data_IF_581926824557
#
_entry.id   IF_581926824557
#
_cell.length_a   1.000
_cell.length_b   1.000
_cell.length_c   1.000
_cell.angle_alpha   90.00
_cell.angle_beta   90.00
_cell.angle_gamma   90.00
#
_symmetry.space_group_name_H-M   'P 1'
#
loop_
_entity.id
_entity.type
_entity.pdbx_description
1 polymer ?
#
# COMPACT_ATOMS: atom_id res chain seq x y z
N UNK A 1 -12.62 -5.81 1.76
CA UNK A 1 -11.84 -4.79 1.41
C UNK A 1 -10.30 -4.44 2.06
N UNK A 2 -9.63 -4.89 0.95
CA UNK A 2 -8.21 -5.30 1.50
C UNK A 2 -7.35 -3.82 2.24
N UNK A 3 -7.31 -4.17 3.03
CA UNK A 3 -6.44 -3.25 4.03
C UNK A 3 -5.10 -2.81 3.46
N UNK A 4 -4.96 -1.49 3.47
CA UNK A 4 -3.62 -1.26 2.50
C UNK A 4 -2.17 -2.28 2.76
N UNK A 5 -1.87 -2.21 2.08
CA UNK A 5 -0.59 -3.23 1.60
C UNK A 5 0.83 -1.59 1.94
N UNK A 6 1.23 -2.13 3.55
CA UNK A 6 1.85 -1.07 4.14
C UNK A 6 3.38 -1.58 3.37
N UNK A 7 4.15 -2.36 2.51
CA UNK A 7 5.03 -2.44 2.12
C UNK A 7 4.97 -1.82 0.50
N UNK A 8 4.11 -1.40 0.17
CA UNK A 8 3.53 -0.36 -0.60
C UNK A 8 3.51 1.26 -0.73
N UNK A 9 3.45 1.73 0.92
CA UNK A 9 3.74 2.61 1.20
C UNK A 9 5.72 3.53 1.48
N UNK A 10 6.16 3.48 0.29
CA UNK A 10 7.60 3.33 0.18
C UNK A 10 8.23 2.79 -1.30
N UNK A 11 7.16 2.64 -2.30
CA UNK A 11 7.82 1.87 -3.24
C UNK A 11 6.86 2.41 -4.02
N UNK A 12 6.71 3.58 -4.61
CA UNK A 12 5.46 4.05 -5.86
C UNK A 12 4.61 2.83 -5.99
N UNK A 13 3.58 2.45 -5.07
CA UNK A 13 2.01 1.34 -5.35
C UNK A 13 0.97 1.75 -5.03
N UNK A 14 1.06 2.51 -4.66
CA UNK A 14 -0.31 3.14 -4.77
C UNK A 14 -1.14 4.02 -6.07
N UNK A 15 -1.99 3.22 -6.52
CA UNK A 15 -3.01 3.91 -7.41
C UNK A 15 -3.96 4.48 -7.33
N UNK A 16 -3.45 5.81 -8.03
CA UNK A 16 -4.11 6.80 -8.05
C UNK A 16 -4.94 6.93 -9.46
N UNK A 17 -6.15 7.29 -9.36
CA UNK A 17 -7.37 7.70 -10.39
C UNK A 17 -7.94 8.61 -10.54
N UNK A 18 -8.04 9.27 -11.67
CA UNK A 18 -8.62 10.82 -11.43
C UNK A 18 -9.59 10.58 -12.30
N UNK A 19 -10.91 11.42 -12.07
CA UNK A 19 -12.37 11.68 -12.82
C UNK A 19 -12.37 10.32 -13.56
N UNK A 20 -12.36 8.96 -12.49
CA UNK A 20 -12.36 7.70 -13.40
C UNK A 20 -11.77 7.49 -14.47
N UNK A 21 -10.55 7.87 -14.89
CA UNK A 21 -9.59 7.75 -15.98
C UNK A 21 -8.65 6.47 -15.21
N UNK A 22 -7.74 5.49 -16.37
CA UNK A 22 -6.68 4.55 -15.60
C UNK A 22 -6.05 5.18 -15.01
N UNK A 23 -5.18 4.27 -14.18
CA UNK A 23 -4.32 5.05 -13.28
C UNK A 23 -3.20 4.98 -14.01
N UNK A 24 -2.85 4.47 -15.12
CA UNK A 24 -1.98 4.86 -16.09
C UNK A 24 -1.84 6.02 -17.15
N UNK A 25 -3.38 6.74 -16.66
CA UNK A 25 -3.45 7.60 -17.69
C UNK A 25 -3.18 9.25 -16.67
N UNK A 26 -2.82 9.21 -15.34
CA UNK A 26 -1.88 10.27 -14.51
C UNK A 26 -0.82 10.46 -15.46
N UNK A 27 -0.37 11.25 -15.48
CA UNK A 27 1.08 12.02 -15.66
C UNK A 27 1.89 12.93 -13.81
N UNK A 28 2.78 11.78 -13.31
CA UNK A 28 3.60 12.72 -12.45
C UNK A 28 4.59 12.68 -12.94
N UNK A 29 5.09 14.16 -12.32
CA UNK A 29 6.36 14.74 -12.53
C UNK A 29 7.27 15.20 -11.25
N UNK A 30 8.65 15.41 -11.73
CA UNK A 30 9.52 15.86 -10.39
C UNK A 30 10.33 16.69 -11.05
N UNK A 31 10.17 18.00 -11.22
CA UNK A 31 10.67 19.31 -11.14
C UNK A 31 10.72 19.28 -12.77
N UNK A 32 9.36 19.11 -12.56
CA UNK A 32 9.47 19.15 -14.39
C UNK A 32 9.70 18.31 -15.05
N UNK A 33 10.48 17.36 -15.01
CA UNK A 33 10.45 15.74 -15.88
C UNK A 33 9.67 15.06 -15.20
N UNK A 34 9.27 14.29 -16.33
CA UNK A 34 8.10 12.97 -16.30
C UNK A 34 8.73 11.87 -14.84
N UNK A 35 7.97 11.23 -14.60
CA UNK A 35 8.45 10.41 -13.52
C UNK A 35 7.71 9.43 -13.77
N UNK A 36 6.64 9.04 -14.78
CA UNK A 36 6.42 7.85 -15.37
C UNK A 36 7.42 6.79 -16.48
N UNK A 37 6.90 5.57 -16.13
CA UNK A 37 7.69 4.84 -16.60
C UNK A 37 7.40 4.96 -18.54
N UNK A 38 8.10 4.52 -19.09
CA UNK A 38 8.28 4.93 -20.29
C UNK A 38 7.18 3.99 -21.00
N UNK A 39 7.29 2.37 -21.06
CA UNK A 39 6.62 1.06 -21.53
C UNK A 39 5.17 1.47 -20.54
N UNK A 40 4.75 1.44 -19.57
CA UNK A 40 3.35 1.45 -19.32
C UNK A 40 2.36 2.55 -18.91
N UNK A 41 3.23 4.02 -18.89
CA UNK A 41 2.93 5.00 -18.39
C UNK A 41 2.45 5.03 -16.90
N UNK A 42 2.61 4.00 -15.96
CA UNK A 42 2.48 3.68 -14.73
C UNK A 42 3.19 4.49 -13.99
N UNK A 43 3.65 4.85 -12.66
CA UNK A 43 4.07 5.77 -11.77
C UNK A 43 5.54 5.01 -12.07
N UNK A 44 6.86 4.99 -11.92
CA UNK A 44 8.03 4.48 -12.02
C UNK A 44 8.11 4.34 -10.51
N UNK A 45 8.78 3.13 -10.25
CA UNK A 45 9.51 3.07 -8.82
C UNK A 45 10.91 3.64 -8.72
N UNK A 46 10.86 5.05 -9.05
CA UNK A 46 11.59 6.46 -8.50
C UNK A 46 11.43 6.85 -7.44
N UNK A 47 12.62 6.59 -7.01
CA UNK A 47 12.33 6.98 -5.49
C UNK A 47 12.11 8.72 -5.30
N UNK A 48 10.50 8.27 -4.58
CA UNK A 48 9.75 9.72 -4.02
C UNK A 48 10.53 10.43 -2.92
N UNK A 49 10.99 11.39 -3.85
CA UNK A 49 11.27 12.48 -2.96
C UNK A 49 11.07 13.01 -0.96
N UNK A 50 11.02 12.50 0.22
CA UNK A 50 11.16 12.95 1.73
C UNK A 50 9.79 14.57 1.35
N UNK A 51 8.52 13.97 1.87
CA UNK A 51 7.78 14.80 1.76
C UNK A 51 8.42 16.34 1.95
N UNK A 52 9.49 16.31 3.42
CA UNK A 52 10.24 17.32 3.93
C UNK A 52 11.13 18.41 2.60
N UNK A 53 11.36 17.30 1.82
CA UNK A 53 12.13 17.94 0.26
C UNK A 53 11.60 18.59 -0.62
N UNK A 54 9.70 18.41 -0.56
CA UNK A 54 8.50 19.04 -1.44
C UNK A 54 8.82 20.76 -0.92
N UNK A 55 9.11 21.64 -1.90
CA UNK A 55 8.36 23.22 -2.09
C UNK A 55 6.90 22.94 -2.51
N UNK A 56 6.55 22.82 -3.79
CA UNK A 56 5.16 22.85 -4.15
C UNK A 56 4.81 21.39 -4.69
N UNK A 57 3.46 21.33 -4.48
CA UNK A 57 2.68 20.17 -4.85
C UNK A 57 1.20 20.36 -5.49
N UNK A 58 1.18 20.24 -6.97
CA UNK A 58 0.36 20.64 -7.66
C UNK A 58 -0.24 19.64 -8.37
N UNK A 59 -1.91 19.76 -8.76
CA UNK A 59 -2.75 18.21 -9.00
C UNK A 59 -3.82 19.24 -9.51
N UNK A 60 -3.32 18.95 -10.87
CA UNK A 60 -4.62 19.49 -12.17
C UNK A 60 -5.39 18.05 -12.23
N UNK A 61 -6.75 18.04 -12.11
CA UNK A 61 -7.63 17.38 -12.09
C UNK A 61 -8.14 17.14 -13.64
N UNK A 62 -8.25 18.04 -14.63
CA UNK A 62 -9.46 18.42 -15.77
C UNK A 62 -8.65 20.31 -16.32
N UNK A 63 -8.76 20.47 -17.28
CA UNK A 63 -8.68 21.68 -18.17
C UNK A 63 -7.02 22.18 -17.49
N UNK A 64 -6.27 21.52 -17.48
CA UNK A 64 -4.75 21.55 -18.01
C UNK A 64 -4.38 21.33 -19.05
N UNK A 65 -3.03 22.26 -19.43
CA UNK A 65 -2.16 22.83 -20.63
C UNK A 65 -1.58 21.96 -21.37
N UNK A 66 -1.90 21.78 -22.70
CA UNK A 66 -1.37 20.68 -24.27
C UNK A 66 -0.04 20.36 -23.87
N UNK A 67 0.64 21.08 -23.59
CA UNK A 67 1.93 21.07 -22.66
C UNK A 67 2.12 19.90 -21.85
N UNK A 68 1.18 19.34 -21.18
CA UNK A 68 1.44 18.48 -19.70
C UNK A 68 0.47 16.99 -20.21
N UNK A 69 0.47 16.67 -21.39
CA UNK A 69 0.14 15.99 -22.53
C UNK A 69 0.77 14.51 -22.22
N UNK A 70 -0.02 13.67 -21.95
CA UNK A 70 0.25 12.27 -21.87
C UNK A 70 -0.64 11.07 -21.93
N UNK A 71 -1.61 11.77 -21.29
CA UNK A 71 -2.64 11.01 -21.11
C UNK A 71 -4.08 11.58 -20.52
N UNK A 72 -5.66 11.32 -20.33
CA UNK A 72 -7.06 12.04 -19.79
C UNK A 72 -7.25 11.97 -18.37
N UNK A 73 -6.07 11.36 -17.74
CA UNK A 73 -6.56 11.48 -16.04
C UNK A 73 -5.66 12.61 -15.84
N UNK A 74 -5.41 12.94 -14.16
CA UNK A 74 -4.78 14.03 -13.94
C UNK A 74 -3.20 13.89 -14.34
N UNK A 75 -2.47 15.51 -14.09
CA UNK A 75 -1.43 16.19 -13.77
C UNK A 75 -0.58 16.06 -12.84
N UNK A 76 0.16 15.73 -11.94
CA UNK A 76 0.75 15.88 -10.99
C UNK A 76 2.07 16.11 -10.93
N UNK A 77 2.49 17.24 -10.14
CA UNK A 77 3.44 18.02 -10.43
C UNK A 77 3.86 18.18 -9.01
N UNK A 78 5.08 17.66 -8.63
CA UNK A 78 6.48 18.12 -7.76
C UNK A 78 7.27 18.63 -7.57
N UNK A 79 7.43 19.68 -6.97
CA UNK A 79 8.89 20.67 -6.79
C UNK A 79 9.46 20.74 -5.74
N UNK A 80 10.91 20.22 -5.93
CA UNK A 80 11.33 20.29 -4.71
C UNK A 80 12.52 21.37 -4.36
N UNK A 81 12.50 21.53 -3.09
CA UNK A 81 13.04 23.13 -2.18
C UNK A 81 14.42 22.94 -2.93
N UNK A 82 15.07 24.32 -3.20
CA UNK A 82 16.14 24.54 -3.60
C UNK A 82 16.92 25.52 -2.55
N UNK A 83 18.04 25.89 -2.17
CA UNK A 83 19.15 26.86 -1.78
C UNK A 83 18.77 28.15 -2.29
N UNK A 84 18.56 28.90 -0.70
CA UNK A 84 18.51 30.24 -0.43
C UNK A 84 20.16 31.05 0.02
N UNK A 85 19.41 32.07 0.04
CA UNK A 85 21.05 33.27 0.56
C UNK A 85 21.21 32.84 1.88
N UNK A 86 20.31 32.57 2.82
CA UNK A 86 20.20 31.65 4.07
C UNK A 86 20.45 30.60 4.56
N UNK A 87 21.22 29.92 5.53
CA UNK A 87 21.11 28.81 5.47
C UNK A 87 20.03 28.25 6.04
N UNK A 88 19.51 27.21 6.06
CA UNK A 88 18.01 26.42 6.19
C UNK A 88 18.06 24.73 6.30
N UNK A 89 17.97 24.18 7.45
CA UNK A 89 17.86 22.91 7.33
C UNK A 89 17.18 22.62 8.25
N UNK A 90 16.42 21.03 8.26
CA UNK A 90 15.46 20.27 8.89
C UNK A 90 16.09 18.83 9.14
N UNK A 91 15.83 17.97 10.53
CA UNK A 91 15.65 17.11 10.62
C UNK A 91 14.17 16.00 10.79
N UNK A 92 14.08 15.02 10.27
CA UNK A 92 13.00 14.14 10.40
C UNK A 92 13.05 13.70 10.89
N UNK A 93 11.84 12.55 11.56
CA UNK A 93 11.69 11.19 11.72
C UNK A 93 10.78 10.96 12.40
N UNK A 94 10.30 9.86 11.40
CA UNK A 94 8.29 9.24 11.52
C UNK A 94 8.95 7.92 11.68
N UNK A 95 8.22 7.79 13.04
CA UNK A 95 8.20 6.60 14.07
C UNK A 95 6.80 5.75 13.50
N UNK A 96 6.82 4.33 13.52
CA UNK A 96 5.90 3.56 13.08
C UNK A 96 6.12 2.56 13.98
N UNK A 97 5.09 1.86 14.57
CA UNK A 97 5.20 0.81 15.85
C UNK A 97 4.56 0.19 15.85
N UNK A 98 4.05 -1.26 15.65
CA UNK A 98 3.14 -2.15 16.18
C UNK A 98 2.90 -2.09 17.48
N UNK A 99 3.34 -1.36 18.39
CA UNK A 99 2.99 -0.77 20.00
C UNK A 99 1.84 -0.12 19.63
N UNK A 100 1.78 0.78 18.75
CA UNK A 100 0.71 1.73 18.94
C UNK A 100 -0.53 1.56 17.85
N UNK A 101 0.08 1.08 17.14
CA UNK A 101 -0.73 0.27 16.41
C UNK A 101 -2.22 -0.58 16.54
N UNK A 102 -3.13 -0.52 16.30
CA UNK A 102 -4.23 -1.59 16.53
C UNK A 102 -4.30 -2.63 15.70
N UNK A 103 -4.59 -3.75 16.01
CA UNK A 103 -4.63 -5.42 15.42
C UNK A 103 -5.56 -5.11 14.62
N UNK A 104 -5.28 -5.55 13.06
CA UNK A 104 -6.40 -5.72 12.03
C UNK A 104 -7.99 -6.39 12.77
N UNK A 105 -9.25 -6.18 12.38
CA UNK A 105 -10.22 -6.45 12.98
C UNK A 105 -10.52 -7.67 12.75
N UNK A 106 -10.21 -7.77 12.05
CA UNK A 106 -10.44 -9.90 11.11
C UNK A 106 -9.31 -10.62 11.87
N UNK A 107 -8.08 -10.58 11.84
CA UNK A 107 -6.94 -11.13 12.82
C UNK A 107 -7.50 -11.07 14.03
N UNK A 108 -8.18 -10.15 14.64
CA UNK A 108 -8.32 -9.89 16.14
C UNK A 108 -9.82 -10.71 16.50
N UNK A 109 -10.66 -10.87 15.19
CA UNK A 109 -11.96 -11.97 15.88
C UNK A 109 -11.68 -13.63 15.12
N UNK A 110 -10.25 -13.58 14.86
CA UNK A 110 -9.58 -15.42 14.37
C UNK A 110 -8.66 -15.75 15.41
N UNK A 111 -8.44 -14.43 16.62
CA UNK A 111 -7.42 -14.86 17.85
C UNK A 111 -6.20 -14.91 17.47
N UNK A 112 -5.61 -13.91 15.96
CA UNK A 112 -4.42 -14.38 15.41
C UNK A 112 -3.78 -12.96 16.24
N UNK A 113 -2.49 -12.93 16.28
CA UNK A 113 -1.16 -11.73 17.33
C UNK A 113 -1.16 -11.07 15.64
N UNK A 114 -1.12 -9.72 16.03
CA UNK A 114 -1.34 -8.65 15.18
C UNK A 114 0.46 -8.94 14.85
N UNK A 115 1.00 -8.68 13.37
CA UNK A 115 1.89 -9.31 12.51
C UNK A 115 3.05 -7.83 13.40
N UNK A 116 4.42 -8.42 13.29
CA UNK A 116 5.37 -6.99 13.95
C UNK A 116 5.53 -6.05 12.40
N UNK A 117 5.29 -4.52 13.24
CA UNK A 117 5.85 -3.63 11.63
C UNK A 117 6.58 -2.91 12.81
N UNK A 118 7.79 -2.58 12.65
CA UNK A 118 8.76 -1.67 13.12
C UNK A 118 9.21 -0.82 11.56
N UNK A 119 8.56 0.52 12.01
CA UNK A 119 9.55 0.79 11.05
C UNK A 119 9.81 2.46 11.38
N UNK A 120 11.15 3.03 10.60
CA UNK A 120 12.11 4.24 11.08
C UNK A 120 11.91 5.28 9.79
N UNK A 121 11.38 5.95 9.34
CA UNK A 121 12.18 7.01 8.05
C UNK A 121 12.13 7.98 8.69
N UNK A 122 14.01 8.19 8.77
CA UNK A 122 14.29 9.59 9.35
C UNK A 122 15.33 9.84 7.81
N UNK A 123 15.74 11.26 8.25
CA UNK A 123 16.49 12.47 7.05
C UNK A 123 16.92 13.59 7.57
N UNK A 124 17.05 14.09 6.87
CA UNK A 124 17.40 15.86 6.91
C UNK A 124 17.73 16.52 5.44
N UNK A 125 17.41 17.45 5.56
CA UNK A 125 17.60 18.89 4.53
C UNK A 125 18.49 19.79 5.20
N UNK A 126 19.15 20.18 4.47
CA UNK A 126 20.35 21.51 4.08
C UNK A 126 20.33 21.86 3.00
N UNK A 127 19.96 23.50 2.65
CA UNK A 127 20.36 24.03 1.67
C UNK A 127 20.98 25.57 2.32
N UNK A 128 21.31 26.54 0.84
CA UNK A 128 22.32 27.47 1.29
C UNK A 128 22.98 28.04 0.51
N UNK A 129 23.93 29.11 0.78
CA UNK A 129 25.00 29.67 -0.41
C UNK A 129 26.42 28.62 -0.80
N UNK A 130 26.26 28.65 -1.78
CA UNK A 130 27.84 28.59 -2.40
C UNK A 130 28.61 29.83 -2.09
N UNK A 131 27.72 30.56 -3.21
CA UNK A 131 28.14 31.76 -2.89
C UNK A 131 27.11 32.94 -3.59
N UNK A 132 27.09 33.84 -2.38
CA UNK A 132 25.96 34.73 -1.83
C UNK A 132 25.18 35.62 -3.46
N UNK A 133 24.50 35.40 -2.90
CA UNK A 133 23.28 36.28 -4.39
C UNK A 133 24.10 35.55 -6.18
N UNK A 134 24.32 34.33 -5.80
CA UNK A 134 24.86 33.61 -7.20
C UNK A 134 24.95 32.37 -7.44
N UNK A 135 25.17 31.68 -6.46
CA UNK A 135 24.77 29.82 -6.55
C UNK A 135 24.75 29.46 -5.28
N UNK A 136 23.61 28.54 -5.33
CA UNK A 136 22.99 27.90 -3.99
C UNK A 136 22.86 26.33 -4.47
N UNK A 137 23.05 26.12 -3.20
CA UNK A 137 22.92 24.40 -2.98
C UNK A 137 21.62 23.85 -1.86
N UNK A 138 20.82 22.49 -2.60
CA UNK A 138 20.44 22.19 -1.70
C UNK A 138 20.69 20.79 -1.56
N UNK A 139 20.40 19.99 -0.45
CA UNK A 139 20.98 18.21 -0.61
C UNK A 139 19.71 18.34 0.69
N UNK A 140 19.86 16.73 0.48
CA UNK A 140 18.30 16.06 1.36
C UNK A 140 19.16 14.33 1.45
N UNK A 141 18.90 13.76 2.63
CA UNK A 141 19.03 12.76 2.83
C UNK A 141 17.58 12.14 2.95
N UNK A 142 17.05 10.92 3.00
CA UNK A 142 16.04 9.63 3.87
C UNK A 142 16.93 8.66 3.78
N UNK A 143 16.64 8.10 4.80
CA UNK A 143 17.02 6.58 5.39
C UNK A 143 15.72 5.92 5.94
N UNK A 144 15.23 5.07 5.20
CA UNK A 144 14.31 3.61 5.77
C UNK A 144 14.91 2.88 6.81
N UNK A 145 14.73 2.44 7.44
CA UNK A 145 14.70 0.53 8.70
C UNK A 145 13.07 0.75 8.81
N UNK A 146 13.20 -1.13 8.01
CA UNK A 146 11.47 -1.43 8.40
C UNK A 146 12.50 -2.68 8.73
N UNK A 147 11.24 -3.78 9.90
CA UNK A 147 11.31 -5.10 10.05
C UNK A 147 9.48 -5.40 9.86
N UNK A 148 9.43 -6.01 9.38
CA UNK A 148 7.93 -6.32 8.77
C UNK A 148 7.56 -7.65 8.62
N UNK A 149 6.59 -8.06 9.94
CA UNK A 149 6.35 -9.59 9.48
C UNK A 149 5.49 -9.99 8.89
N UNK A 150 4.87 -8.97 8.07
CA UNK A 150 3.38 -8.96 6.92
C UNK A 150 4.41 -9.57 5.97
N UNK A 151 4.44 -11.27 5.92
CA UNK A 151 4.54 -11.63 4.80
C UNK A 151 3.64 -11.30 3.32
N UNK A 152 3.70 -10.94 2.29
CA UNK A 152 2.98 -10.35 1.33
C UNK A 152 1.64 -11.41 0.64
N UNK A 153 1.75 -12.82 1.02
CA UNK A 153 0.85 -13.63 1.28
C UNK A 153 -0.04 -13.75 2.67
N UNK A 154 -0.19 -13.05 4.07
CA UNK A 154 -0.40 -13.57 5.44
C UNK A 154 -1.63 -12.63 5.43
N UNK A 155 -2.05 -12.47 4.19
CA UNK A 155 -3.30 -11.38 4.39
C UNK A 155 -4.38 -11.72 3.65
N UNK A 156 -4.21 -13.30 2.65
CA UNK A 156 -4.87 -13.84 1.83
C UNK A 156 -4.45 -15.29 2.02
N UNK A 157 -4.63 -15.92 3.20
CA UNK A 157 -5.04 -17.12 3.73
C UNK A 157 -6.36 -16.86 3.42
N UNK A 158 -7.08 -16.58 1.93
CA UNK A 158 -8.63 -16.85 2.06
C UNK A 158 -8.29 -18.28 1.90
N UNK A 159 -7.86 -19.14 3.07
CA UNK A 159 -8.16 -20.72 3.53
C UNK A 159 -9.73 -19.94 4.11
N UNK A 160 -10.77 -19.96 3.24
CA UNK A 160 -11.70 -20.29 4.13
C UNK A 160 -11.91 -21.39 4.71
N UNK A 161 -11.50 -21.79 5.88
CA UNK A 161 -11.54 -22.09 7.05
C UNK A 161 -12.45 -21.76 7.30
N UNK A 162 -14.12 -22.14 6.89
CA UNK A 162 -15.06 -21.62 7.80
C UNK A 162 -15.22 -21.84 8.80
N UNK A 163 -15.42 -20.72 9.68
CA UNK A 163 -14.99 -20.47 11.31
C UNK A 163 -15.65 -22.01 12.07
N UNK A 164 -14.52 -23.21 12.63
CA UNK A 164 -15.52 -24.09 12.86
C UNK A 164 -14.93 -25.61 12.17
N UNK A 165 -14.37 -25.57 11.20
CA UNK A 165 -13.64 -26.67 11.01
C UNK A 165 -12.24 -27.07 11.91
N UNK A 166 -12.35 -27.79 12.65
CA UNK A 166 -11.28 -28.91 13.69
C UNK A 166 -10.82 -29.29 12.76
N UNK A 167 -9.87 -30.40 13.08
CA UNK A 167 -9.39 -31.77 12.54
C UNK A 167 -10.40 -32.30 12.53
N UNK A 168 -11.35 -32.50 13.34
CA UNK A 168 -12.65 -32.89 12.90
C UNK A 168 -13.36 -32.88 11.44
N UNK A 169 -13.38 -33.36 10.49
CA UNK A 169 -14.02 -33.77 9.35
C UNK A 169 -15.39 -34.76 9.04
N UNK A 170 -15.35 -35.21 10.13
CA UNK A 170 -17.03 -36.26 10.03
C UNK A 170 -18.47 -35.00 9.88
N UNK A 171 -19.10 -36.40 9.08
CA UNK A 171 -19.75 -35.75 8.49
C UNK A 171 -21.06 -34.89 9.63
N UNK A 172 -21.06 -35.29 10.95
CA UNK A 172 -21.75 -35.09 11.31
C UNK A 172 -21.48 -33.63 12.46
N UNK A 173 -19.97 -33.19 12.02
CA UNK A 173 -19.16 -31.97 12.38
C UNK A 173 -19.09 -30.84 11.18
N UNK A 174 -19.36 -31.36 10.44
CA UNK A 174 -19.11 -30.78 9.26
C UNK A 174 -21.01 -30.05 9.01
N UNK A 175 -22.10 -30.92 9.65
CA UNK A 175 -23.25 -30.46 8.92
C UNK A 175 -24.11 -29.85 10.53
N UNK A 176 -23.13 -29.67 11.82
CA UNK A 176 -23.10 -28.91 12.60
C UNK A 176 -22.79 -27.61 12.24
N UNK A 177 -21.33 -27.56 11.55
CA UNK A 177 -20.62 -26.48 11.41
C UNK A 177 -21.47 -25.48 10.29
N UNK A 178 -22.01 -26.17 8.98
CA UNK A 178 -22.27 -25.65 7.67
C UNK A 178 -23.95 -25.33 7.92
N UNK A 179 -24.55 -26.04 8.77
CA UNK A 179 -25.94 -25.94 8.91
C UNK A 179 -26.60 -26.11 7.69
N UNK A 180 -26.00 -26.84 6.67
CA UNK A 180 -26.68 -27.22 5.01
C UNK A 180 -27.98 -27.20 4.89
N UNK A 181 -28.87 -26.26 4.20
CA UNK A 181 -30.24 -27.07 4.39
C UNK A 181 -30.40 -27.52 2.39
N UNK A 182 -31.29 -28.18 2.40
CA UNK A 182 -31.85 -28.79 1.68
C UNK A 182 -32.58 -28.09 0.62
N UNK A 183 -33.31 -27.89 -0.50
CA UNK A 183 -33.82 -27.17 -1.62
C UNK A 183 -35.20 -27.27 -1.51
N UNK A 184 -35.64 -28.11 -0.16
CA UNK A 184 -37.04 -28.02 0.57
C UNK A 184 -36.66 -26.66 1.84
N UNK A 185 -35.59 -26.05 2.22
CA UNK A 185 -35.78 -25.83 3.41
C UNK A 185 -35.19 -26.78 4.70
N UNK A 186 -35.29 -27.77 4.55
CA UNK A 186 -35.00 -28.93 5.43
C UNK A 186 -33.68 -28.67 6.15
N UNK A 187 -33.05 -28.98 7.40
CA UNK A 187 -31.86 -29.01 7.60
C UNK A 187 -31.35 -30.20 6.75
N UNK A 188 -30.48 -30.40 5.96
CA UNK A 188 -29.65 -31.37 5.61
C UNK A 188 -29.25 -32.54 6.89
N UNK A 189 -29.80 -33.72 6.26
CA UNK A 189 -29.15 -35.16 7.41
C UNK A 189 -27.82 -35.89 6.67
N UNK A 190 -27.25 -35.11 5.88
CA UNK A 190 -26.43 -35.96 5.03
C UNK A 190 -25.67 -34.87 4.26
N UNK A 191 -24.33 -35.69 3.77
CA UNK A 191 -23.63 -34.25 3.22
C UNK A 191 -23.02 -35.27 2.06
N UNK A 192 -23.56 -34.92 0.34
CA UNK A 192 -23.03 -35.82 -0.74
C UNK A 192 -22.00 -36.34 -0.36
N UNK A 193 -21.74 -37.12 -0.63
CA UNK A 193 -20.10 -38.45 -0.18
C UNK A 193 -18.88 -38.00 -1.29
N UNK A 194 -19.10 -37.56 -2.05
CA UNK A 194 -17.81 -36.73 -3.15
C UNK A 194 -17.73 -35.38 -2.70
N UNK A 195 -18.64 -34.59 -2.03
CA UNK A 195 -18.23 -33.43 -1.29
C UNK A 195 -17.60 -33.80 0.31
N UNK A 196 -17.77 -34.92 0.67
CA UNK A 196 -17.49 -35.54 2.41
C UNK A 196 -15.79 -35.91 2.10
N UNK A 197 -15.93 -36.37 1.02
CA UNK A 197 -14.39 -36.82 0.53
C UNK A 197 -13.53 -35.95 0.04
N UNK A 198 -13.74 -34.83 -0.99
CA UNK A 198 -13.18 -33.81 -1.13
C UNK A 198 -12.74 -32.71 0.54
N UNK A 199 -14.08 -32.91 1.21
CA UNK A 199 -13.41 -31.94 2.90
C UNK A 199 -12.64 -32.66 3.40
N UNK A 200 -12.22 -34.25 3.20
CA UNK A 200 -11.43 -35.20 4.09
C UNK A 200 -10.10 -35.58 3.43
N UNK A 201 -9.79 -34.96 1.90
CA UNK A 201 -8.78 -34.93 0.82
C UNK A 201 -7.63 -34.82 1.81
N UNK A 202 -6.44 -35.18 2.17
CA UNK A 202 -5.35 -34.76 2.61
C UNK A 202 -4.36 -33.92 1.41
N UNK A 203 -4.29 -33.30 1.63
CA UNK A 203 -3.04 -32.37 0.25
C UNK A 203 -1.55 -33.67 0.65
N UNK A 204 -1.05 -33.72 -0.60
CA UNK A 204 0.49 -34.57 -0.17
C UNK A 204 1.07 -33.43 0.71
#
# INVERSE_FOLDING_TARGET
MALPNNTALGRNSQNVSVNGARVTQNNFQLNGIDANKLETNATAFAAVPAPETIQEFKVQSSLYDATFGRGSGGNVQAVTKSGSNDFHGAVYEYFRNDALNANNPFLKSAGVKRPTLQRNVFGGLLGGPIKTNRSFFFVSYQGTRENNGASPNSLTSSVLVAQGLTDDRSQQTLLATFRPRQSNGLPATLIDPVALALLNAKLP
#
